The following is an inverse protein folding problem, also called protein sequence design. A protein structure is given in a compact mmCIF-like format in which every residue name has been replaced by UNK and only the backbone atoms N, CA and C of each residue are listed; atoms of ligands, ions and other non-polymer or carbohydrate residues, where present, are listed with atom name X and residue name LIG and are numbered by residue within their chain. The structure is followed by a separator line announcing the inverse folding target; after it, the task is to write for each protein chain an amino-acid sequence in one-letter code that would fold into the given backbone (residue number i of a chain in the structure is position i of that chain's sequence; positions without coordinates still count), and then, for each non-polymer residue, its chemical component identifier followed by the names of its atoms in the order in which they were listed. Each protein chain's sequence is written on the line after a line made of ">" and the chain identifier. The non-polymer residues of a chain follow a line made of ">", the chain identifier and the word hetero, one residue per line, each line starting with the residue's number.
data_IF_424228855793
#
_entry.id   IF_424228855793
#
_cell.length_a   1.000
_cell.length_b   1.000
_cell.length_c   1.000
_cell.angle_alpha   90.00
_cell.angle_beta   90.00
_cell.angle_gamma   90.00
#
_symmetry.space_group_name_H-M   'P 1'
#
loop_
_entity.id
_entity.type
_entity.pdbx_description
1 polymer ?
#
# COMPACT_ATOMS: atom_id res chain seq x y z
N UNK A 1 -15.69 3.07 9.98
CA UNK A 1 -14.90 3.55 8.90
C UNK A 1 -13.94 4.20 9.10
N UNK A 2 -12.70 3.02 8.50
CA UNK A 2 -11.36 3.08 9.37
C UNK A 2 -10.68 4.46 8.46
N UNK A 3 -9.95 4.78 9.21
CA UNK A 3 -9.31 6.53 9.16
C UNK A 3 -7.77 5.83 8.29
N UNK A 4 -7.76 6.93 7.25
CA UNK A 4 -6.34 6.40 6.66
C UNK A 4 -5.15 6.45 7.47
N UNK A 5 -4.51 5.42 7.00
CA UNK A 5 -3.20 5.07 7.49
C UNK A 5 -2.01 6.00 6.98
N UNK A 6 -1.08 6.75 7.49
CA UNK A 6 -0.23 7.79 7.64
C UNK A 6 0.97 6.57 7.66
N UNK A 7 2.24 6.81 6.31
CA UNK A 7 3.47 5.67 6.66
C UNK A 7 4.20 7.12 7.61
N UNK A 8 5.01 5.82 8.25
CA UNK A 8 6.00 6.82 9.22
C UNK A 8 7.46 6.32 9.21
N UNK A 9 7.90 5.67 7.87
CA UNK A 9 9.06 5.33 7.20
C UNK A 9 9.43 5.69 5.72
N UNK A 10 9.91 5.85 5.56
CA UNK A 10 10.43 5.75 3.73
C UNK A 10 9.95 5.04 2.66
N UNK A 11 10.15 3.94 3.17
CA UNK A 11 9.33 2.75 2.54
C UNK A 11 8.30 1.93 3.25
N UNK A 12 7.27 2.94 4.03
CA UNK A 12 6.50 2.41 4.92
C UNK A 12 5.32 2.50 4.42
N UNK A 13 5.56 2.57 2.57
CA UNK A 13 3.83 2.63 2.11
C UNK A 13 2.86 1.24 2.35
N UNK A 14 4.00 -0.05 2.10
CA UNK A 14 3.27 -1.36 2.41
C UNK A 14 2.85 -1.34 3.99
N UNK A 15 3.26 -0.75 4.63
CA UNK A 15 3.07 -1.31 6.01
C UNK A 15 1.76 -0.62 6.32
N UNK A 16 1.82 0.88 6.09
CA UNK A 16 0.64 1.54 6.04
C UNK A 16 -0.74 0.78 5.08
N UNK A 17 -0.48 -0.03 4.34
CA UNK A 17 -1.61 -0.65 3.39
C UNK A 17 -1.94 -1.79 3.90
N UNK A 18 -0.87 -2.58 4.65
CA UNK A 18 -0.99 -3.66 5.73
C UNK A 18 -2.08 -3.77 6.80
N UNK A 19 -1.35 -2.50 7.61
CA UNK A 19 -2.26 -1.75 8.77
C UNK A 19 -3.66 -1.71 8.24
N UNK A 20 -3.76 -0.88 6.97
CA UNK A 20 -5.62 -0.45 7.26
C UNK A 20 -6.06 -1.83 6.90
N UNK A 21 -5.90 -3.37 5.87
CA UNK A 21 -6.17 -4.25 5.67
C UNK A 21 -6.68 -4.86 6.65
N UNK A 22 -5.47 -5.04 7.82
CA UNK A 22 -5.64 -5.51 9.03
C UNK A 22 -6.32 -4.89 10.01
N UNK A 23 -6.79 -3.38 9.43
CA UNK A 23 -7.35 -2.72 10.89
C UNK A 23 -6.85 -2.81 11.96
N UNK A 24 -5.99 -1.92 11.95
CA UNK A 24 -4.22 -2.21 12.55
C UNK A 24 -3.46 -0.65 12.55
N UNK A 25 -3.53 0.41 13.43
CA UNK A 25 -2.62 1.68 13.00
C UNK A 25 -1.34 1.23 12.69
N UNK A 26 0.04 1.99 12.31
CA UNK A 26 1.03 1.48 11.76
C UNK A 26 2.03 1.34 12.84
N UNK A 27 1.67 1.39 14.01
CA UNK A 27 2.95 1.14 15.14
C UNK A 27 2.87 -0.55 15.17
N UNK A 28 1.42 -1.06 15.28
CA UNK A 28 0.90 -2.16 15.77
C UNK A 28 1.39 -3.06 14.03
N UNK A 29 1.22 -3.13 12.85
CA UNK A 29 1.58 -3.25 11.30
C UNK A 29 3.49 -3.21 11.52
N UNK A 30 4.13 -2.54 12.32
CA UNK A 30 5.67 -2.33 11.94
C UNK A 30 6.15 -3.62 13.07
N UNK A 31 5.48 -3.44 14.40
CA UNK A 31 5.73 -4.79 15.52
C UNK A 31 5.60 -5.92 14.54
N UNK A 32 4.60 -6.17 13.80
CA UNK A 32 4.25 -7.75 13.48
C UNK A 32 5.06 -8.06 12.32
N UNK A 33 5.04 -7.08 10.99
CA UNK A 33 6.41 -7.14 9.69
C UNK A 33 7.32 -6.83 10.08
N UNK A 34 8.19 -6.59 11.24
CA UNK A 34 9.18 -6.04 11.88
C UNK A 34 9.87 -4.57 10.82
N UNK A 35 10.32 -4.10 12.21
CA UNK A 35 11.16 -2.82 11.81
C UNK A 35 12.16 -2.54 10.79
N UNK A 36 13.17 -3.88 11.07
CA UNK A 36 14.56 -3.64 10.45
C UNK A 36 14.29 -3.69 9.15
N UNK A 37 13.31 -4.47 8.58
CA UNK A 37 13.13 -4.56 7.26
C UNK A 37 12.42 -3.88 6.31
N UNK A 38 11.50 -3.30 7.01
CA UNK A 38 10.74 -2.40 6.73
C UNK A 38 11.24 -1.20 6.37
N UNK A 39 12.45 -0.65 7.22
CA UNK A 39 13.15 0.60 6.61
C UNK A 39 14.24 0.33 5.94
N UNK A 40 14.81 -0.59 6.01
CA UNK A 40 15.73 -0.77 4.31
C UNK A 40 15.46 -0.97 2.61
N UNK A 41 14.00 -2.07 3.19
CA UNK A 41 14.24 -2.68 1.79
C UNK A 41 12.80 -2.27 1.02
N UNK A 42 11.58 -1.62 2.33
CA UNK A 42 10.61 -1.70 1.27
C UNK A 42 10.13 -3.75 1.14
N UNK A 43 8.64 -3.49 0.82
CA UNK A 43 8.10 -4.43 0.72
C UNK A 43 7.83 -5.11 -0.71
N UNK A 44 8.33 -5.96 -1.13
CA UNK A 44 8.16 -6.78 -2.42
C UNK A 44 6.53 -6.98 -2.22
N UNK A 45 5.95 -7.29 -3.49
CA UNK A 45 4.50 -7.42 -3.69
C UNK A 45 4.45 -9.09 -2.83
N UNK A 46 5.45 -9.92 -3.48
CA UNK A 46 5.03 -11.17 -3.13
C UNK A 46 5.21 -11.63 -1.63
N UNK A 47 6.35 -10.69 -0.89
CA UNK A 47 6.29 -11.29 0.40
C UNK A 47 5.39 -10.31 1.39
N UNK A 48 4.62 -9.11 0.70
CA UNK A 48 3.58 -8.53 2.03
C UNK A 48 2.28 -9.47 1.28
N UNK A 49 2.35 -10.22 0.48
CA UNK A 49 1.04 -11.27 0.27
C UNK A 49 1.23 -12.37 0.99
N UNK A 50 2.52 -12.66 1.41
CA UNK A 50 2.76 -13.81 2.20
C UNK A 50 2.73 -13.20 3.57
N UNK A 51 2.50 -11.92 3.96
CA UNK A 51 2.02 -11.59 5.63
C UNK A 51 0.53 -11.19 5.75
N UNK A 52 0.04 -10.78 4.98
CA UNK A 52 -1.03 -10.57 4.97
C UNK A 52 -1.91 -12.08 4.95
N UNK A 53 -1.18 -13.26 4.15
CA UNK A 53 -2.09 -13.94 4.35
C UNK A 53 -1.68 -15.42 5.77
N UNK A 54 -0.26 -15.14 6.27
CA UNK A 54 -0.26 -15.38 7.44
C UNK A 54 -0.46 -14.60 8.54
N UNK A 55 -1.08 -13.29 8.50
CA UNK A 55 -1.84 -12.86 9.58
C UNK A 55 -3.31 -13.43 9.05
N UNK A 56 -3.87 -14.11 8.22
CA UNK A 56 -5.17 -14.76 8.42
C UNK A 56 -5.82 -14.15 7.07
N UNK A 57 -5.57 -13.61 6.26
CA UNK A 57 -6.08 -12.82 4.73
C UNK A 57 -6.15 -14.03 3.80
N UNK A 58 -6.58 -13.35 2.65
CA UNK A 58 -6.27 -14.37 1.45
C UNK A 58 -6.26 -13.52 0.19
N UNK A 59 -5.06 -13.45 0.15
CA UNK A 59 -4.41 -12.38 -1.16
C UNK A 59 -3.64 -13.26 -2.00
N UNK A 60 -3.32 -13.19 -3.26
CA UNK A 60 -2.84 -13.08 -4.49
C UNK A 60 -2.37 -11.98 -4.86
N UNK A 61 -1.06 -12.11 -5.70
CA UNK A 61 -0.43 -11.11 -6.30
C UNK A 61 -0.48 -11.56 -7.43
N UNK A 62 -0.44 -10.20 -8.60
CA UNK A 62 -0.47 -10.25 -9.89
C UNK A 62 0.38 -9.33 -10.45
N UNK A 63 1.08 -9.71 -11.38
CA UNK A 63 1.89 -8.66 -12.11
C UNK A 63 0.48 -7.76 -13.44
N UNK A 64 0.78 -6.61 -13.44
CA UNK A 64 -0.95 -5.94 -14.04
C UNK A 64 -0.21 -4.84 -15.02
N UNK A 65 0.97 -4.52 -14.61
CA UNK A 65 1.28 -3.46 -15.91
C UNK A 65 1.29 -3.07 -17.08
N UNK A 66 0.70 -4.44 -17.67
CA UNK A 66 0.36 -4.87 -19.20
C UNK A 66 -1.75 -4.87 -19.30
N UNK A 67 -2.02 -4.79 -18.20
CA UNK A 67 -3.63 -4.85 -18.37
C UNK A 67 -4.52 -3.67 -18.18
N UNK A 68 -5.05 -3.07 -19.25
CA UNK A 68 -5.45 -1.97 -19.30
C UNK A 68 -6.80 -1.81 -18.94
N UNK A 69 -7.67 -2.49 -18.86
CA UNK A 69 -8.30 -2.33 -17.66
C UNK A 69 -9.02 -3.61 -16.61
N UNK A 70 -8.39 -3.42 -15.06
CA UNK A 70 -8.52 -4.21 -13.87
C UNK A 70 -9.50 -3.43 -13.18
N UNK A 71 -10.32 -3.74 -12.99
CA UNK A 71 -11.57 -3.72 -11.95
C UNK A 71 -11.15 -4.38 -10.52
N UNK A 72 -10.32 -3.80 -9.55
CA UNK A 72 -10.38 -3.80 -8.39
C UNK A 72 -11.02 -3.84 -7.27
N UNK A 73 -11.25 -4.81 -7.12
CA UNK A 73 -12.11 -5.48 -5.28
C UNK A 73 -11.76 -4.53 -4.71
N UNK A 74 -12.85 -4.29 -3.72
CA UNK A 74 -11.87 -3.65 -2.02
C UNK A 74 -11.18 -4.24 -1.58
N UNK A 75 -10.20 -3.51 -0.80
CA UNK A 75 -9.24 -3.60 0.02
C UNK A 75 -7.87 -4.44 -0.65
N UNK A 76 -8.27 -4.18 -2.35
CA UNK A 76 -7.04 -4.51 -3.17
C UNK A 76 -6.00 -3.73 -2.64
N UNK A 77 -4.65 -4.22 -2.54
CA UNK A 77 -3.47 -3.16 -2.65
C UNK A 77 -2.85 -3.00 -3.97
N UNK A 78 -2.49 -2.01 -4.61
CA UNK A 78 -1.85 -1.60 -5.72
C UNK A 78 0.01 -1.16 -5.19
N UNK A 79 0.68 -1.68 -6.19
CA UNK A 79 1.92 -1.25 -6.28
C UNK A 79 2.12 -0.43 -7.44
N UNK A 80 1.88 0.88 -7.72
CA UNK A 80 2.74 2.02 -8.94
C UNK A 80 3.63 1.74 -9.09
N UNK A 81 4.03 2.22 -10.69
CA UNK A 81 5.22 2.34 -10.95
C UNK A 81 5.94 3.70 -10.38
N UNK A 82 7.27 3.85 -10.55
CA UNK A 82 7.69 4.97 -10.40
C UNK A 82 8.11 6.04 -11.20
N UNK A 83 7.79 7.03 -11.17
CA UNK A 83 7.18 8.28 -11.61
C UNK A 83 8.08 9.92 -11.18
N UNK A 84 7.99 10.54 -11.73
CA UNK A 84 8.39 11.86 -10.93
C UNK A 84 7.97 12.17 -10.08
N UNK A 85 6.17 11.81 -9.63
CA UNK A 85 5.84 12.11 -8.42
C UNK A 85 5.84 10.92 -7.28
N UNK A 86 6.38 9.81 -7.75
CA UNK A 86 6.89 8.43 -7.13
C UNK A 86 7.87 7.79 -7.35
N UNK A 87 9.25 8.41 -6.90
CA UNK A 87 10.32 7.36 -7.08
C UNK A 87 11.01 6.51 -7.35
N UNK A 88 10.16 6.08 -6.26
CA UNK A 88 10.74 4.62 -5.87
C UNK A 88 9.46 3.67 -6.50
N UNK A 89 8.52 4.19 -6.96
CA UNK A 89 6.98 3.24 -6.76
C UNK A 89 6.14 3.70 -5.30
N UNK A 90 5.15 3.26 -5.51
CA UNK A 90 3.77 3.26 -4.02
C UNK A 90 3.23 2.66 -4.24
N UNK A 91 3.02 2.18 -3.05
CA UNK A 91 1.60 1.49 -2.40
C UNK A 91 0.18 2.18 -2.24
N UNK A 92 -0.98 1.49 -2.66
CA UNK A 92 -1.70 2.57 -2.02
C UNK A 92 -2.89 1.49 -2.11
N UNK A 93 -4.31 1.21 -1.05
CA UNK A 93 -5.42 -0.03 -0.88
C UNK A 93 -6.57 0.70 -1.85
N UNK A 94 -7.34 0.17 -2.23
CA UNK A 94 -8.65 0.73 -2.54
C UNK A 94 -9.61 0.45 -1.43
N UNK A 95 -10.22 1.70 -1.04
CA UNK A 95 -11.16 1.59 -0.09
C UNK A 95 -12.80 1.98 -0.96
N UNK A 96 -13.64 1.64 -0.12
CA UNK A 96 -15.14 2.34 -0.70
C UNK A 96 -15.17 4.11 -0.56
N UNK A 97 -13.98 5.01 -0.14
CA UNK A 97 -13.65 5.85 -0.63
C UNK A 97 -12.61 6.26 -1.72
N UNK A 98 -12.12 5.81 -2.04
CA UNK A 98 -11.08 5.55 -3.31
C UNK A 98 -10.10 4.78 -2.53
N UNK A 99 -8.53 5.59 -3.48
CA UNK A 99 -7.50 4.80 -3.03
C UNK A 99 -7.13 5.73 -1.64
N UNK A 100 -6.86 4.91 -0.82
CA UNK A 100 -5.84 5.46 0.54
C UNK A 100 -4.68 5.67 -0.25
N UNK A 101 -4.22 6.59 -0.20
CA UNK A 101 -2.79 6.78 -0.38
C UNK A 101 -2.09 7.29 1.20
N UNK A 102 -0.92 6.63 1.69
CA UNK A 102 -0.05 6.54 2.50
C UNK A 102 0.98 7.71 3.05
N UNK A 103 0.85 8.75 1.68
CA UNK A 103 1.75 9.72 1.64
C UNK A 103 1.28 10.79 0.39
N UNK A 104 -0.55 11.15 0.74
CA UNK A 104 -1.15 11.63 -0.56
C UNK A 104 -0.27 13.16 -0.84
N UNK A 105 0.52 13.86 -0.26
CA UNK A 105 1.67 14.75 -0.07
C UNK A 105 2.90 14.17 -0.25
N UNK A 106 2.74 13.25 -0.94
CA UNK A 106 4.63 12.85 -1.12
C UNK A 106 5.28 13.98 -2.42
N UNK A 107 4.15 14.47 -3.30
CA UNK A 107 4.89 14.71 -4.25
C UNK A 107 4.93 16.49 -4.22
N UNK A 108 4.69 17.06 -3.40
CA UNK A 108 4.62 18.34 -2.47
C UNK A 108 6.04 18.65 -1.62
N UNK A 109 6.23 17.37 -0.54
CA UNK A 109 7.40 17.27 0.23
C UNK A 109 7.36 15.67 0.36
N UNK A 110 8.87 15.49 -0.27
CA UNK A 110 9.55 14.51 0.37
C UNK A 110 10.02 14.19 1.33
N UNK A 111 9.30 14.91 2.54
CA UNK A 111 10.00 14.50 3.99
C UNK A 111 8.81 13.98 4.63
N UNK A 112 9.46 12.39 5.09
CA UNK A 112 8.96 11.65 5.96
C UNK A 112 8.29 12.13 7.35
N UNK A 113 8.91 13.14 7.63
CA UNK A 113 8.09 13.74 8.91
C UNK A 113 7.40 14.51 8.52
N UNK A 114 6.47 15.19 7.58
CA UNK A 114 5.45 15.69 7.01
C UNK A 114 4.42 15.25 6.50
N UNK A 115 4.80 14.02 6.18
CA UNK A 115 4.08 12.61 5.78
C UNK A 115 2.39 12.88 6.03
N UNK A 116 1.34 12.90 5.18
CA UNK A 116 0.29 12.72 5.72
C UNK A 116 -0.28 11.40 4.37
N UNK A 117 -1.32 11.18 5.26
CA UNK A 117 -2.57 9.84 4.32
C UNK A 117 -3.45 10.43 4.17
N UNK A 118 -3.90 10.61 2.65
CA UNK A 118 -5.72 10.30 2.70
C UNK A 118 -6.65 9.71 1.62
N UNK A 119 -7.41 9.84 1.39
CA UNK A 119 -8.03 9.36 0.11
C UNK A 119 -7.95 9.72 -1.29
N UNK A 120 -7.40 9.43 -2.66
CA UNK A 120 -7.88 9.74 -3.78
C UNK A 120 -9.02 9.40 -4.80
N UNK A 121 -9.61 10.12 -5.26
CA UNK A 121 -10.37 9.40 -6.16
C UNK A 121 -10.26 8.02 -6.66
N UNK A 122 -9.13 8.64 -7.93
CA UNK A 122 -8.78 8.08 -8.61
C UNK A 122 -7.11 6.89 -8.26
N UNK A 123 -6.75 6.56 -8.85
CA UNK A 123 -5.31 6.37 -9.09
C UNK A 123 -4.37 6.88 -9.30
N UNK A 124 -3.44 7.26 -8.88
CA UNK A 124 -2.32 8.90 -9.25
C UNK A 124 -1.23 7.81 -10.07
N UNK A 125 -1.44 6.75 -10.55
CA UNK A 125 -0.35 6.26 -11.53
C UNK A 125 -0.80 4.83 -12.13
N UNK A 126 0.36 4.28 -12.51
CA UNK A 126 0.44 3.26 -13.72
C UNK A 126 0.62 2.06 -12.63
N UNK A 127 -0.61 1.31 -12.15
CA UNK A 127 -0.28 0.06 -11.61
C UNK A 127 0.58 -0.76 -12.27
N UNK A 128 1.76 -1.22 -11.40
CA UNK A 128 2.72 -2.31 -11.48
C UNK A 128 2.21 -3.75 -11.28
N UNK A 129 1.98 -3.94 -9.88
CA UNK A 129 1.65 -5.29 -9.40
C UNK A 129 -0.05 -5.03 -8.23
N UNK A 130 -0.57 -6.00 -8.19
CA UNK A 130 -1.51 -5.63 -7.23
C UNK A 130 -2.02 -6.90 -6.42
N UNK A 131 -2.22 -6.91 -5.51
CA UNK A 131 -2.43 -7.76 -4.09
C UNK A 131 -3.81 -7.73 -4.18
N UNK A 132 -4.69 -8.78 -4.37
CA UNK A 132 -5.96 -9.14 -5.05
C UNK A 132 -6.44 -9.84 -3.88
N UNK A 133 -7.24 -9.42 -2.90
CA UNK A 133 -8.15 -10.33 -2.50
C UNK A 133 -9.20 -11.69 -2.70
N UNK A 134 -8.83 -12.66 -2.69
CA UNK A 134 -9.62 -13.57 -3.25
C UNK A 134 -10.30 -14.88 -2.34
N UNK A 135 -11.38 -14.78 -2.71
CA UNK A 135 -12.29 -15.64 -1.98
C UNK A 135 -12.10 -16.98 -1.81
N UNK A 136 -11.68 -17.99 -0.44
CA UNK A 136 -11.82 -18.91 -0.43
C UNK A 136 -12.63 -20.26 -1.02
#
# INVERSE_FOLDING_TARGET
>A
MAKSITQKLDYGCGVACFAFVCNMNFDEAIKFLGREYSVKNGWRPSDLSKELNSFGFNYKNYYVRKKVHIEYPLNSIVLIEKSQQYPVGHYLVLTPKGWMDPWINLPKTNDIRKAKSGFRKNLPGKAMYALIPISS
#
